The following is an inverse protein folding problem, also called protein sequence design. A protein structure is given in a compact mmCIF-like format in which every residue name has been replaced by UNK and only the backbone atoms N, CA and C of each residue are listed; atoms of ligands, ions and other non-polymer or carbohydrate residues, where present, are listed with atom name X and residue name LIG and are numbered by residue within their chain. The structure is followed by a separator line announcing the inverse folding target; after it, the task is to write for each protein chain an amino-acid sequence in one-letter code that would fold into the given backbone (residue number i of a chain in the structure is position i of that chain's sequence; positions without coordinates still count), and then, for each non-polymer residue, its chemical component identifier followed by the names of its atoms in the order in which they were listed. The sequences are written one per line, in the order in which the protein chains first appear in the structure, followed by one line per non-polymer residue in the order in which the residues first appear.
data_IF_429551131454
#
_entry.id   IF_429551131454
#
_cell.length_a   1.000
_cell.length_b   1.000
_cell.length_c   1.000
_cell.angle_alpha   90.00
_cell.angle_beta   90.00
_cell.angle_gamma   90.00
#
_symmetry.space_group_name_H-M   'P 1'
#
loop_
_entity.id
_entity.type
_entity.pdbx_description
1 polymer ?
#
# COMPACT_ATOMS: atom_id res chain seq x y z
N UNK A 1 -23.10 -31.25 -38.00
CA UNK A 1 -21.93 -30.35 -38.16
C UNK A 1 -21.55 -29.52 -37.17
N UNK A 2 -20.67 -28.90 -36.92
CA UNK A 2 -19.97 -29.33 -35.65
C UNK A 2 -19.74 -27.19 -35.12
N UNK A 3 -19.69 -27.18 -33.52
CA UNK A 3 -18.90 -26.98 -32.87
C UNK A 3 -17.69 -25.58 -33.23
N UNK A 4 -18.16 -24.41 -32.32
CA UNK A 4 -16.89 -24.31 -31.22
C UNK A 4 -17.44 -22.82 -30.42
N UNK A 5 -17.21 -23.25 -29.26
CA UNK A 5 -16.58 -22.86 -28.41
C UNK A 5 -15.54 -21.54 -27.63
N UNK A 6 -15.48 -20.74 -28.32
CA UNK A 6 -14.05 -19.87 -28.62
C UNK A 6 -14.27 -18.90 -27.03
N UNK A 7 -13.80 -19.58 -25.37
CA UNK A 7 -13.13 -18.93 -24.67
C UNK A 7 -12.05 -17.53 -24.85
N UNK A 8 -12.00 -16.62 -24.62
CA UNK A 8 -11.26 -15.84 -25.12
C UNK A 8 -10.23 -16.31 -23.85
N UNK A 9 -8.81 -17.08 -24.28
CA UNK A 9 -8.26 -17.43 -23.26
C UNK A 9 -7.10 -16.04 -23.80
N UNK A 10 -7.06 -14.97 -22.85
CA UNK A 10 -6.12 -14.25 -22.80
C UNK A 10 -4.38 -14.85 -22.52
N UNK A 11 -3.59 -15.24 -23.64
CA UNK A 11 -2.55 -15.77 -23.60
C UNK A 11 -1.67 -14.23 -23.15
N UNK A 12 -1.03 -14.50 -22.32
CA UNK A 12 0.29 -13.73 -21.50
C UNK A 12 0.89 -14.20 -22.76
N UNK A 13 1.40 -13.19 -23.97
CA UNK A 13 2.44 -12.97 -24.66
C UNK A 13 4.17 -13.08 -24.14
N UNK A 14 5.10 -13.77 -24.17
CA UNK A 14 5.96 -13.79 -23.60
C UNK A 14 6.72 -12.60 -23.99
N UNK A 15 7.39 -11.53 -22.70
CA UNK A 15 7.65 -10.66 -23.09
C UNK A 15 9.16 -10.71 -24.00
N UNK A 16 9.25 -10.04 -25.09
CA UNK A 16 10.78 -9.43 -25.79
C UNK A 16 11.75 -9.08 -25.01
N UNK A 17 12.93 -9.97 -25.11
CA UNK A 17 13.92 -9.77 -25.21
C UNK A 17 15.06 -8.27 -24.82
N UNK A 18 13.92 -7.25 -25.35
CA UNK A 18 14.38 -6.32 -25.27
C UNK A 18 13.85 -5.53 -23.86
N UNK A 19 13.28 -5.57 -23.10
CA UNK A 19 12.38 -5.06 -21.69
C UNK A 19 13.61 -5.76 -20.56
N UNK A 20 13.98 -6.58 -20.77
CA UNK A 20 14.76 -7.39 -19.52
C UNK A 20 16.58 -6.72 -19.75
N UNK A 21 16.92 -6.06 -20.55
CA UNK A 21 18.06 -5.31 -21.24
C UNK A 21 17.44 -3.95 -20.06
N UNK A 22 16.44 -3.08 -19.91
CA UNK A 22 16.41 -1.79 -19.19
C UNK A 22 16.99 -2.16 -17.92
N UNK A 23 16.16 -3.25 -17.73
CA UNK A 23 16.46 -3.34 -15.90
C UNK A 23 17.71 -3.85 -15.54
N UNK A 24 18.59 -4.51 -16.24
CA UNK A 24 20.18 -4.71 -16.07
C UNK A 24 20.80 -3.29 -16.63
N UNK A 25 20.55 -2.62 -17.23
CA UNK A 25 20.98 -1.08 -17.75
C UNK A 25 21.11 -0.47 -16.40
N UNK A 26 19.99 -0.40 -16.01
CA UNK A 26 19.64 0.68 -14.67
C UNK A 26 20.22 -0.26 -13.27
N UNK A 27 20.23 -1.18 -13.29
CA UNK A 27 21.06 -1.69 -11.97
C UNK A 27 22.33 -1.58 -12.47
N UNK A 28 23.01 -1.32 -13.60
CA UNK A 28 24.51 -1.08 -13.67
C UNK A 28 24.66 -0.02 -13.23
N UNK A 29 23.73 1.26 -14.05
CA UNK A 29 24.07 2.76 -13.86
C UNK A 29 23.81 2.65 -12.09
N UNK A 30 23.02 2.16 -11.70
CA UNK A 30 22.81 1.84 -9.85
C UNK A 30 24.65 1.65 -9.32
N UNK A 31 25.03 0.83 -9.62
CA UNK A 31 26.05 0.16 -9.31
C UNK A 31 27.00 1.29 -8.96
N UNK A 32 27.81 1.98 -10.32
CA UNK A 32 28.58 2.72 -10.76
C UNK A 32 28.48 3.94 -9.96
N UNK A 33 27.05 4.24 -9.53
CA UNK A 33 27.20 5.58 -8.68
C UNK A 33 26.85 5.50 -7.14
N UNK A 34 26.95 3.87 -6.93
CA UNK A 34 27.20 3.56 -5.34
C UNK A 34 28.69 3.81 -4.93
N UNK A 35 29.91 3.96 -5.38
CA UNK A 35 31.47 3.83 -5.57
C UNK A 35 32.03 5.08 -6.53
N UNK A 36 32.14 5.90 -5.15
CA UNK A 36 32.81 7.05 -5.68
C UNK A 36 34.42 7.19 -5.58
N UNK A 37 35.27 6.55 -6.83
CA UNK A 37 36.66 6.97 -7.02
C UNK A 37 37.54 6.15 -5.97
N UNK A 38 37.54 4.97 -5.99
CA UNK A 38 38.72 4.20 -5.22
C UNK A 38 39.37 2.97 -6.04
N UNK A 39 40.62 3.32 -5.98
CA UNK A 39 41.58 2.21 -7.03
C UNK A 39 41.02 0.90 -7.31
N UNK A 40 39.97 0.17 -6.18
CA UNK A 40 39.23 -0.84 -6.65
C UNK A 40 37.96 -0.96 -7.66
N UNK A 41 37.64 0.23 -8.15
CA UNK A 41 36.92 0.21 -9.13
C UNK A 41 37.01 -0.79 -10.65
N UNK A 42 38.36 -0.61 -10.84
CA UNK A 42 39.00 -1.93 -11.87
C UNK A 42 38.18 -2.91 -12.03
N UNK A 43 38.45 -3.45 -10.79
CA UNK A 43 38.61 -4.47 -10.21
C UNK A 43 36.63 -5.27 -10.10
N UNK A 44 36.33 -4.21 -9.56
CA UNK A 44 34.76 -4.42 -9.22
C UNK A 44 34.20 -4.42 -10.91
N UNK A 45 34.55 -3.35 -11.60
CA UNK A 45 34.46 -3.66 -12.81
C UNK A 45 34.46 -5.07 -13.56
N UNK A 46 35.62 -5.33 -14.03
CA UNK A 46 36.23 -6.58 -14.61
C UNK A 46 35.61 -7.56 -13.79
N UNK A 47 34.83 -7.61 -12.63
CA UNK A 47 34.19 -8.65 -12.16
C UNK A 47 32.50 -8.50 -12.71
N UNK A 48 32.14 -7.71 -12.51
CA UNK A 48 30.54 -7.30 -12.90
C UNK A 48 30.50 -7.55 -14.33
N UNK A 49 31.54 -7.11 -15.31
CA UNK A 49 31.45 -7.36 -16.51
C UNK A 49 32.08 -9.02 -16.95
N UNK A 50 32.72 -9.79 -16.05
CA UNK A 50 32.57 -11.19 -15.89
C UNK A 50 31.12 -11.87 -15.61
N UNK A 51 30.70 -11.39 -14.77
CA UNK A 51 29.47 -11.85 -14.37
C UNK A 51 28.41 -11.60 -15.80
N UNK A 52 28.40 -10.49 -16.06
CA UNK A 52 27.55 -10.12 -17.69
C UNK A 52 28.37 -10.77 -18.40
N UNK A 53 29.23 -11.27 -18.58
CA UNK A 53 29.80 -11.46 -20.05
C UNK A 53 29.43 -13.67 -20.15
N UNK A 54 29.27 -13.98 -18.71
CA UNK A 54 28.98 -15.04 -18.29
C UNK A 54 27.43 -15.31 -18.15
N UNK A 55 26.62 -14.47 -18.74
CA UNK A 55 25.18 -15.35 -19.08
C UNK A 55 25.16 -16.56 -18.93
N UNK A 56 24.71 -17.22 -17.48
CA UNK A 56 25.16 -18.68 -17.15
C UNK A 56 23.35 -18.88 -18.08
N UNK A 57 24.01 -20.32 -19.17
CA UNK A 57 22.77 -20.61 -19.66
C UNK A 57 22.69 -22.00 -18.61
N UNK A 58 21.77 -21.94 -17.68
CA UNK A 58 21.45 -22.79 -16.46
C UNK A 58 20.75 -24.58 -17.29
N UNK A 59 21.71 -24.85 -18.23
CA UNK A 59 21.88 -25.99 -18.95
C UNK A 59 22.36 -27.34 -18.47
N UNK A 60 24.08 -27.07 -17.65
CA UNK A 60 24.67 -28.29 -17.92
C UNK A 60 25.21 -27.63 -15.97
N UNK A 61 24.21 -28.52 -14.74
CA UNK A 61 25.06 -28.07 -13.81
C UNK A 61 25.51 -29.51 -13.31
N UNK A 62 27.09 -29.40 -12.66
CA UNK A 62 27.62 -30.84 -11.99
C UNK A 62 28.44 -29.62 -10.78
N UNK A 63 29.11 -30.13 -9.98
CA UNK A 63 29.72 -29.89 -9.04
C UNK A 63 30.57 -28.40 -8.40
N UNK A 64 30.12 -27.67 -9.32
CA UNK A 64 31.11 -26.16 -9.29
C UNK A 64 29.57 -25.36 -8.65
N UNK A 65 28.74 -25.72 -7.87
CA UNK A 65 27.70 -24.84 -7.52
C UNK A 65 28.12 -24.37 -5.62
N UNK A 66 28.94 -24.91 -5.35
CA UNK A 66 29.74 -24.84 -4.14
C UNK A 66 30.42 -23.69 -4.33
N UNK A 67 31.52 -23.60 -5.32
CA UNK A 67 32.47 -22.39 -5.22
C UNK A 67 31.36 -21.18 -5.96
N UNK A 68 30.83 -20.86 -6.17
CA UNK A 68 29.86 -19.80 -6.51
C UNK A 68 29.58 -19.44 -5.10
N UNK A 69 28.95 -20.68 -4.38
CA UNK A 69 28.36 -19.46 -2.89
C UNK A 69 29.54 -19.63 -1.98
N UNK A 70 30.38 -20.18 -1.93
CA UNK A 70 31.34 -19.93 -0.94
C UNK A 70 32.21 -18.32 -1.98
N UNK A 71 32.10 -18.00 -3.12
CA UNK A 71 32.36 -16.79 -3.86
C UNK A 71 31.70 -15.48 -3.35
N UNK A 72 30.34 -16.08 -3.13
CA UNK A 72 29.42 -14.83 -3.27
C UNK A 72 29.73 -14.33 -1.27
N UNK A 73 29.80 -15.94 -0.74
CA UNK A 73 29.87 -15.56 0.63
C UNK A 73 31.16 -14.84 1.47
N UNK A 74 32.45 -15.52 0.48
CA UNK A 74 33.49 -14.33 1.14
C UNK A 74 33.75 -13.23 0.49
N UNK A 75 32.70 -12.91 -0.60
CA UNK A 75 32.83 -11.32 -0.88
C UNK A 75 32.18 -10.97 0.22
N UNK A 76 30.46 -11.29 0.71
CA UNK A 76 29.80 -11.25 1.61
C UNK A 76 30.80 -11.28 3.32
N UNK A 77 31.47 -11.45 2.87
CA UNK A 77 32.54 -11.82 4.59
C UNK A 77 33.83 -9.82 4.43
N UNK A 78 34.22 -10.13 3.25
CA UNK A 78 35.26 -9.17 2.70
C UNK A 78 34.13 -8.07 2.64
N UNK A 79 33.46 -7.54 2.43
CA UNK A 79 32.67 -6.54 2.03
C UNK A 79 32.35 -6.26 3.61
N UNK A 80 31.96 -7.14 4.51
CA UNK A 80 31.46 -6.97 6.06
C UNK A 80 32.85 -6.27 6.49
N UNK A 81 34.36 -6.59 5.96
CA UNK A 81 34.98 -6.41 6.84
C UNK A 81 35.97 -5.12 6.70
N UNK A 82 35.43 -4.70 4.77
CA UNK A 82 36.09 -3.68 4.43
C UNK A 82 35.20 -2.34 4.23
N UNK A 83 34.31 -2.44 4.50
CA UNK A 83 33.05 -1.51 4.16
C UNK A 83 32.82 -0.66 5.53
N UNK A 84 32.38 0.37 5.49
CA UNK A 84 31.70 1.23 6.79
C UNK A 84 30.61 1.11 7.14
N UNK A 85 30.50 0.43 8.63
CA UNK A 85 29.23 -0.06 9.42
C UNK A 85 27.59 0.73 8.46
N UNK A 86 28.13 1.81 8.53
CA UNK A 86 26.97 2.96 7.73
C UNK A 86 26.21 2.40 6.29
N UNK A 87 27.31 1.77 5.70
CA UNK A 87 27.09 1.47 4.37
C UNK A 87 26.37 0.12 3.77
N UNK A 88 27.20 -0.82 5.23
CA UNK A 88 26.67 -1.62 5.36
C UNK A 88 25.22 -2.34 5.75
N UNK A 89 24.49 -1.26 7.23
CA UNK A 89 23.18 -1.54 7.08
C UNK A 89 22.55 -0.75 5.61
N UNK A 90 22.86 0.45 4.68
CA UNK A 90 21.89 0.47 3.65
C UNK A 90 22.17 -0.31 2.75
N UNK A 91 23.50 -0.88 2.46
CA UNK A 91 22.81 -2.46 1.66
C UNK A 91 22.34 -3.38 2.11
N UNK A 92 22.16 -3.94 3.12
CA UNK A 92 21.31 -4.70 4.00
C UNK A 92 19.58 -4.35 3.88
N UNK A 93 19.59 -3.26 3.68
CA UNK A 93 18.09 -2.66 3.62
C UNK A 93 17.67 -3.40 2.11
N UNK A 94 18.84 -2.68 1.06
CA UNK A 94 18.40 -2.35 -0.08
C UNK A 94 18.34 -4.19 -0.72
N UNK A 95 19.07 -5.09 0.36
CA UNK A 95 19.04 -6.26 -0.87
C UNK A 95 17.71 -6.59 0.05
N UNK A 96 17.73 -6.69 1.08
CA UNK A 96 16.28 -7.16 1.90
C UNK A 96 14.56 -6.74 0.75
N UNK A 97 15.13 -5.40 0.53
CA UNK A 97 13.75 -5.26 -0.63
C UNK A 97 13.67 -5.54 -1.57
N UNK A 98 14.69 -5.77 -2.45
CA UNK A 98 14.89 -6.31 -4.04
C UNK A 98 14.53 -7.95 -3.70
N UNK A 99 15.02 -8.42 -2.85
CA UNK A 99 14.52 -9.85 -3.10
C UNK A 99 12.47 -9.77 -2.08
N UNK A 100 12.24 -8.54 -2.03
CA UNK A 100 10.96 -8.91 -1.77
C UNK A 100 10.15 -9.17 -0.39
N UNK A 101 11.33 -9.21 0.53
CA UNK A 101 11.38 -9.35 1.85
C UNK A 101 10.49 -8.61 2.56
N UNK A 102 9.60 -7.90 2.57
CA UNK A 102 8.90 -6.07 2.73
C UNK A 102 9.03 -6.19 4.45
N UNK A 103 8.78 -7.50 5.18
CA UNK A 103 8.23 -7.23 6.48
C UNK A 103 9.75 -7.46 7.41
N UNK A 104 10.70 -8.32 6.72
CA UNK A 104 12.34 -8.33 7.24
C UNK A 104 12.88 -7.01 7.04
N UNK A 105 12.66 -6.50 5.88
CA UNK A 105 13.12 -4.47 5.80
C UNK A 105 12.36 -4.35 6.54
N UNK A 106 11.25 -4.14 6.96
CA UNK A 106 10.87 -2.91 7.58
C UNK A 106 11.11 -3.14 9.18
N UNK A 107 11.12 -4.36 9.61
CA UNK A 107 11.38 -4.35 10.75
C UNK A 107 13.00 -4.23 10.90
N UNK A 108 14.28 -4.24 9.75
CA UNK A 108 15.49 -4.23 9.70
C UNK A 108 15.87 -2.69 10.10
N UNK A 109 14.76 -1.87 9.37
CA UNK A 109 14.77 -0.60 9.24
C UNK A 109 14.38 0.12 10.65
N UNK A 110 13.46 -0.49 11.34
CA UNK A 110 13.00 0.02 12.58
C UNK A 110 14.34 -0.46 13.51
N UNK A 111 14.78 -1.09 13.35
CA UNK A 111 16.11 -1.73 15.06
C UNK A 111 17.08 -0.82 14.42
N UNK A 112 17.46 -0.56 13.17
CA UNK A 112 18.97 0.19 12.69
C UNK A 112 18.94 1.44 13.00
N UNK A 113 20.40 2.38 13.13
CA UNK A 113 19.53 3.92 13.20
C UNK A 113 20.82 4.01 11.78
N UNK A 114 20.34 5.35 10.64
CA UNK A 114 20.95 5.59 9.12
C UNK A 114 21.26 6.69 9.78
N UNK A 115 22.03 7.11 8.42
CA UNK A 115 22.63 8.50 8.41
C UNK A 115 21.56 9.24 8.18
N UNK A 116 21.76 10.56 7.57
CA UNK A 116 20.46 11.50 7.21
C UNK A 116 20.56 11.91 5.76
N UNK A 117 21.87 11.14 4.89
CA UNK A 117 21.89 11.37 3.35
C UNK A 117 21.56 9.72 3.23
N UNK A 118 21.06 8.95 3.86
CA UNK A 118 20.63 7.87 3.07
C UNK A 118 19.12 7.55 3.50
N UNK A 119 18.37 8.57 4.23
CA UNK A 119 16.70 8.69 4.83
C UNK A 119 16.11 9.09 3.86
N UNK A 120 16.51 9.75 2.72
CA UNK A 120 15.63 9.55 1.15
C UNK A 120 15.59 8.59 0.76
N UNK A 121 16.32 7.88 0.69
CA UNK A 121 16.42 6.34 -0.44
C UNK A 121 15.53 5.38 0.07
N UNK A 122 15.58 5.48 2.25
CA UNK A 122 15.34 4.61 2.78
C UNK A 122 13.53 4.44 2.77
N UNK A 123 13.36 6.03 2.49
CA UNK A 123 11.89 6.47 2.96
C UNK A 123 11.10 6.22 1.50
N UNK A 124 12.04 6.40 0.68
CA UNK A 124 11.11 5.61 -0.91
C UNK A 124 10.81 4.63 -0.73
N UNK A 125 11.88 3.81 0.09
CA UNK A 125 12.14 2.55 -0.44
C UNK A 125 10.85 1.57 0.46
N UNK A 126 10.86 2.48 2.05
CA UNK A 126 9.57 1.96 2.97
C UNK A 126 8.63 2.60 2.39
N UNK A 127 7.73 3.50 1.03
CA UNK A 127 6.64 3.77 0.43
C UNK A 127 6.43 2.26 -0.27
N UNK A 128 7.15 2.33 -1.29
CA UNK A 128 7.20 1.20 -2.30
C UNK A 128 7.29 -0.21 -1.80
N UNK A 129 7.65 -0.66 -0.46
CA UNK A 129 7.75 -1.52 0.21
C UNK A 129 6.02 -1.87 0.55
N UNK A 130 5.18 -0.51 1.32
CA UNK A 130 3.90 -0.52 1.67
C UNK A 130 2.92 -0.93 0.58
N UNK A 131 3.45 0.15 -0.77
CA UNK A 131 3.06 -0.04 -1.55
C UNK A 131 2.37 -1.80 -2.20
N UNK A 132 4.17 -1.99 -2.96
CA UNK A 132 3.99 -3.41 -3.49
C UNK A 132 3.31 -4.63 -2.02
N UNK A 133 3.21 -4.38 -0.59
CA UNK A 133 2.09 -4.93 0.15
C UNK A 133 0.83 -4.75 -0.21
N UNK A 134 0.53 -4.03 -0.20
CA UNK A 134 -0.93 -3.27 -0.31
C UNK A 134 -1.44 -3.53 -1.82
N UNK A 135 -0.41 -3.95 -2.24
CA UNK A 135 -1.13 -4.09 -3.65
C UNK A 135 -1.57 -6.01 -4.13
N UNK A 136 -0.78 -6.47 -3.70
CA UNK A 136 -0.83 -7.56 -3.67
C UNK A 136 -2.40 -8.24 -3.10
N UNK A 137 -2.67 -7.49 -2.27
CA UNK A 137 -4.50 -7.47 -1.29
C UNK A 137 -5.29 -7.14 -2.60
N UNK A 138 -4.96 -6.78 -3.50
CA UNK A 138 -6.16 -5.89 -4.06
C UNK A 138 -6.05 -6.14 -5.59
N UNK A 139 -7.40 -6.53 -6.21
CA UNK A 139 -7.40 -6.36 -7.31
C UNK A 139 -7.45 -5.58 -8.46
N UNK A 140 -7.54 -4.05 -8.17
CA UNK A 140 -6.90 -2.90 -8.96
C UNK A 140 -5.48 -2.12 -8.29
N UNK A 141 -5.12 -1.52 -9.23
CA UNK A 141 -4.03 -0.70 -9.53
C UNK A 141 -4.33 0.04 -8.17
N UNK A 142 -2.57 0.74 -7.18
CA UNK A 142 -2.96 1.71 -6.32
C UNK A 142 -3.09 3.20 -7.09
N UNK A 143 -4.33 3.95 -7.19
CA UNK A 143 -5.16 5.13 -7.75
C UNK A 143 -3.99 5.67 -6.24
N UNK A 144 -3.83 7.47 -6.76
CA UNK A 144 -3.16 8.67 -6.00
C UNK A 144 -3.82 8.56 -4.40
N UNK A 145 -5.12 8.45 -4.28
CA UNK A 145 -5.61 8.55 -2.95
C UNK A 145 -5.51 7.55 -2.46
N UNK A 146 -5.29 6.21 -2.52
CA UNK A 146 -5.04 5.04 -1.90
C UNK A 146 -3.69 4.99 -1.65
N UNK A 147 -2.04 5.74 -2.49
CA UNK A 147 -1.15 5.60 -2.22
C UNK A 147 -1.07 6.69 -0.91
N UNK A 148 -2.03 7.80 -0.73
CA UNK A 148 -1.83 9.27 0.06
C UNK A 148 -2.14 8.03 1.70
N UNK A 149 -3.41 7.29 1.32
CA UNK A 149 -4.07 6.61 2.42
C UNK A 149 -3.24 5.74 3.01
N UNK A 150 -2.05 4.83 2.60
CA UNK A 150 -0.86 3.82 2.68
C UNK A 150 0.14 4.58 3.22
N UNK A 151 0.37 5.91 2.99
CA UNK A 151 1.75 6.70 3.49
C UNK A 151 1.28 7.68 4.96
N UNK A 152 -0.28 7.61 4.77
CA UNK A 152 -0.31 8.16 6.15
C UNK A 152 -0.62 7.06 7.19
N UNK A 153 -1.09 5.71 6.87
CA UNK A 153 -1.08 4.76 8.06
C UNK A 153 0.64 4.14 8.29
N UNK A 154 1.17 3.71 7.18
CA UNK A 154 2.44 3.57 7.62
C UNK A 154 3.46 4.77 7.55
N UNK A 155 3.41 5.17 8.63
CA UNK A 155 4.53 7.03 9.04
C UNK A 155 5.83 5.91 8.97
N UNK A 156 6.83 6.50 8.65
CA UNK A 156 8.11 6.42 9.05
C UNK A 156 8.56 6.31 10.01
N UNK A 157 9.68 5.39 10.54
CA UNK A 157 9.64 5.03 11.84
C UNK A 157 11.31 6.15 11.97
N UNK A 158 11.20 6.40 13.27
CA UNK A 158 12.26 7.91 13.68
C UNK A 158 14.08 7.37 13.20
N UNK A 159 14.19 5.87 12.86
CA UNK A 159 15.65 5.49 12.20
C UNK A 159 15.53 6.16 11.36
N UNK A 160 15.07 6.47 10.30
CA UNK A 160 14.62 7.28 8.99
C UNK A 160 14.02 8.69 9.18
N UNK A 161 13.54 9.26 9.82
CA UNK A 161 12.76 10.08 10.30
C UNK A 161 12.80 11.08 11.17
N UNK A 162 13.10 12.48 11.26
CA UNK A 162 12.97 13.57 12.68
C UNK A 162 11.15 13.43 13.21
N UNK A 163 10.37 12.95 12.88
CA UNK A 163 9.47 13.25 13.39
C UNK A 163 8.46 14.66 12.97
N UNK A 164 9.53 15.48 12.43
CA UNK A 164 8.72 16.70 11.77
C UNK A 164 7.03 16.37 10.53
N UNK A 165 5.96 16.28 11.52
CA UNK A 165 5.00 16.11 11.18
C UNK A 165 4.00 16.95 10.05
N UNK A 166 3.61 17.32 9.27
CA UNK A 166 2.94 17.75 8.51
C UNK A 166 1.20 18.13 9.20
N UNK A 167 1.19 19.29 9.94
CA UNK A 167 -0.27 19.32 10.23
C UNK A 167 -1.52 19.34 9.69
N UNK A 168 -1.86 18.24 9.23
CA UNK A 168 -2.86 18.26 8.14
C UNK A 168 -4.49 19.22 8.14
N UNK A 169 -4.27 19.49 9.12
CA UNK A 169 -5.79 20.38 9.88
C UNK A 169 -5.33 22.09 10.02
N UNK A 170 -6.46 22.53 9.21
CA UNK A 170 -6.28 24.05 8.97
C UNK A 170 -5.85 24.56 10.75
N UNK A 171 -5.68 25.63 10.94
CA UNK A 171 -5.70 26.26 12.31
C UNK A 171 -6.76 27.27 12.74
N UNK A 172 -6.93 26.78 13.78
CA UNK A 172 -8.56 26.46 15.16
C UNK A 172 -8.96 28.05 14.54
N UNK A 173 -8.74 29.14 14.05
CA UNK A 173 -9.13 30.41 13.75
C UNK A 173 -10.11 30.06 12.25
N UNK A 174 -9.32 29.66 11.15
CA UNK A 174 -9.28 29.42 9.85
C UNK A 174 -10.77 27.70 10.10
N UNK A 175 -11.18 27.12 10.22
CA UNK A 175 -12.02 26.46 10.71
C UNK A 175 -12.98 26.94 11.46
N UNK A 176 -13.23 27.80 12.43
CA UNK A 176 -14.30 28.03 12.79
C UNK A 176 -14.92 29.29 12.14
N UNK A 177 -14.17 30.23 10.92
CA UNK A 177 -14.41 31.10 10.26
C UNK A 177 -14.99 30.26 8.87
N UNK A 178 -14.66 29.45 8.24
CA UNK A 178 -15.49 28.26 7.44
C UNK A 178 -16.36 27.76 7.71
N UNK A 179 -16.55 27.17 9.41
CA UNK A 179 -17.85 26.39 9.51
C UNK A 179 -19.29 27.55 9.67
N UNK A 180 -18.89 29.28 10.61
CA UNK A 180 -19.41 29.78 10.29
C UNK A 180 -20.57 30.26 8.79
N UNK A 181 -19.43 29.89 7.87
CA UNK A 181 -19.58 30.40 6.65
C UNK A 181 -20.66 29.86 6.24
N UNK A 182 -20.28 28.45 6.31
CA UNK A 182 -20.93 27.08 5.52
C UNK A 182 -22.46 27.15 6.52
N UNK A 183 -22.70 27.88 7.43
CA UNK A 183 -24.24 27.92 8.04
C UNK A 183 -24.89 28.81 7.42
N UNK A 184 -24.46 29.81 7.05
CA UNK A 184 -25.10 30.91 5.85
C UNK A 184 -25.07 30.50 4.64
N UNK A 185 -24.24 29.75 4.07
CA UNK A 185 -24.19 29.16 2.50
C UNK A 185 -23.27 28.04 2.22
N UNK A 186 -24.18 27.11 2.26
CA UNK A 186 -23.48 25.52 2.23
C UNK A 186 -22.76 25.65 0.19
N UNK A 187 -22.45 26.83 -0.49
CA UNK A 187 -22.20 26.41 -1.62
C UNK A 187 -21.62 27.55 -2.38
N UNK A 188 -20.70 28.16 -1.68
CA UNK A 188 -20.35 29.63 -1.59
C UNK A 188 -19.82 30.06 -3.16
N UNK A 189 -20.34 31.01 -4.00
CA UNK A 189 -20.17 31.78 -4.92
C UNK A 189 -18.17 31.97 -5.04
N UNK A 190 -17.65 32.07 -6.30
CA UNK A 190 -16.09 32.71 -6.07
C UNK A 190 -15.94 33.74 -5.33
N UNK A 191 -16.58 34.94 -5.40
CA UNK A 191 -16.08 35.89 -4.30
C UNK A 191 -16.05 35.29 -2.64
N UNK A 192 -16.75 35.11 -2.47
CA UNK A 192 -16.98 34.46 -1.59
C UNK A 192 -16.02 33.89 -1.00
N UNK A 193 -16.08 32.84 -1.74
CA UNK A 193 -14.29 32.05 -1.74
C UNK A 193 -12.81 33.07 -1.44
N UNK A 194 -13.10 34.02 -2.02
CA UNK A 194 -12.10 34.76 -2.60
C UNK A 194 -11.41 35.33 -1.19
N UNK A 195 -12.97 35.45 -0.57
CA UNK A 195 -12.83 36.48 0.63
C UNK A 195 -12.89 35.95 2.05
N UNK A 196 -13.12 34.19 1.89
CA UNK A 196 -13.15 33.68 3.11
C UNK A 196 -11.56 33.18 3.32
N UNK A 197 -10.56 33.20 1.77
CA UNK A 197 -9.39 32.42 1.44
C UNK A 197 -8.78 33.66 2.15
N UNK A 198 -8.56 34.86 2.04
CA UNK A 198 -7.91 36.05 2.63
C UNK A 198 -8.14 36.20 4.43
N UNK A 199 -9.48 35.85 5.12
CA UNK A 199 -9.50 35.64 6.28
C UNK A 199 -9.21 34.67 7.10
N UNK A 200 -9.05 33.36 5.85
CA UNK A 200 -8.24 32.34 6.87
C UNK A 200 -6.90 32.17 6.88
N UNK A 201 -5.98 33.06 5.90
CA UNK A 201 -4.95 32.89 5.31
C UNK A 201 -4.74 31.02 4.64
N UNK A 202 -5.80 30.96 3.77
CA UNK A 202 -5.41 29.59 3.09
C UNK A 202 -5.72 29.92 1.64
N UNK A 203 -5.64 29.14 0.83
CA UNK A 203 -5.61 29.35 -0.53
C UNK A 203 -6.75 29.04 -1.72
N UNK A 204 -7.64 29.65 -2.18
CA UNK A 204 -9.16 29.58 -2.68
C UNK A 204 -9.62 28.11 -3.12
N UNK A 205 -8.64 27.26 -3.64
CA UNK A 205 -8.49 25.97 -3.77
C UNK A 205 -8.62 25.08 -2.13
N UNK A 206 -7.88 25.10 -1.63
CA UNK A 206 -7.84 24.46 0.33
C UNK A 206 -9.34 24.83 0.80
N UNK A 207 -10.11 26.08 0.09
CA UNK A 207 -11.43 26.85 0.65
C UNK A 207 -12.85 25.79 0.09
N UNK A 208 -12.23 26.02 -1.48
CA UNK A 208 -13.17 25.37 -2.23
C UNK A 208 -12.99 23.65 -1.69
N UNK A 209 -12.03 23.44 -1.78
CA UNK A 209 -11.79 21.94 -1.40
C UNK A 209 -12.88 21.69 0.18
N UNK A 210 -12.26 22.30 0.86
CA UNK A 210 -13.11 22.51 2.45
C UNK A 210 -14.66 22.26 2.12
N UNK A 211 -15.27 23.10 1.43
CA UNK A 211 -16.60 23.06 0.85
C UNK A 211 -17.09 21.89 0.40
N UNK A 212 -16.16 21.72 -0.65
CA UNK A 212 -16.66 19.87 -1.06
C UNK A 212 -16.61 18.70 -0.51
N UNK A 213 -16.15 18.90 1.07
CA UNK A 213 -15.44 18.03 1.85
C UNK A 213 -16.99 17.58 2.47
N UNK A 214 -16.62 19.00 3.42
CA UNK A 214 -18.52 19.33 4.02
C UNK A 214 -19.49 19.02 3.57
N UNK A 215 -19.93 19.30 2.23
CA UNK A 215 -20.88 18.52 1.88
C UNK A 215 -20.92 16.98 1.54
N UNK A 216 -20.53 16.84 1.22
CA UNK A 216 -19.75 15.42 0.87
C UNK A 216 -19.79 14.65 2.64
N UNK A 217 -19.04 15.15 3.13
CA UNK A 217 -19.72 14.21 4.92
C UNK A 217 -20.91 14.68 4.95
N UNK A 218 -21.73 15.81 4.93
CA UNK A 218 -23.25 15.71 5.05
C UNK A 218 -23.87 14.85 4.44
N UNK A 219 -23.72 15.05 3.36
CA UNK A 219 -24.87 13.75 2.25
C UNK A 219 -24.16 12.25 2.97
N UNK A 220 -23.23 12.04 3.27
CA UNK A 220 -22.78 11.03 3.94
C UNK A 220 -23.77 10.46 5.23
N UNK A 221 -23.15 11.62 6.17
CA UNK A 221 -24.23 11.40 7.37
C UNK A 221 -25.96 10.95 7.51
N UNK A 222 -26.11 12.25 6.17
CA UNK A 222 -27.63 11.46 5.70
C UNK A 222 -27.95 9.86 5.78
N UNK A 223 -27.53 9.72 4.93
CA UNK A 223 -27.12 8.15 4.45
C UNK A 223 -27.02 7.42 5.47
N UNK A 224 -26.33 7.32 6.27
CA UNK A 224 -26.05 6.56 7.51
C UNK A 224 -27.22 6.22 8.42
N UNK A 225 -27.60 7.59 8.88
CA UNK A 225 -28.97 7.85 9.64
C UNK A 225 -30.43 7.19 8.79
N UNK A 226 -30.46 7.39 7.46
CA UNK A 226 -31.34 6.57 6.96
C UNK A 226 -31.23 5.20 7.04
N UNK A 227 -29.99 4.92 6.96
CA UNK A 227 -29.86 3.39 7.05
C UNK A 227 -29.80 2.89 8.42
N UNK A 228 -29.98 3.64 9.20
CA UNK A 228 -30.15 3.20 11.21
C UNK A 228 -31.19 3.10 11.13
N UNK A 229 -32.52 4.07 10.12
CA UNK A 229 -33.90 4.38 11.02
C UNK A 229 -34.53 3.38 10.19
N UNK A 230 -33.88 2.55 8.85
CA UNK A 230 -34.62 1.51 8.41
C UNK A 230 -34.19 -0.05 8.72
N UNK A 231 -32.76 -0.48 9.71
CA UNK A 231 -32.85 -1.21 10.36
C UNK A 231 -33.71 -1.37 11.67
N UNK A 232 -33.80 0.01 12.01
CA UNK A 232 -34.73 -0.21 13.50
C UNK A 232 -35.97 -0.46 12.88
N UNK A 233 -36.60 0.21 11.94
CA UNK A 233 -38.20 0.02 11.40
C UNK A 233 -38.15 -2.03 10.77
N UNK A 234 -37.36 -1.96 10.44
CA UNK A 234 -37.05 -3.85 10.16
C UNK A 234 -37.15 -4.63 11.68
N UNK A 235 -36.42 -4.16 12.58
CA UNK A 235 -36.29 -4.24 13.68
C UNK A 235 -37.98 -4.38 14.70
N UNK A 236 -38.19 -3.39 14.78
CA UNK A 236 -39.90 -3.30 15.29
C UNK A 236 -41.18 -3.57 14.48
N UNK A 237 -40.72 -4.47 13.33
CA UNK A 237 -41.60 -4.93 12.49
C UNK A 237 -41.26 -6.30 12.80
N UNK A 238 -40.93 -6.93 13.64
CA UNK A 238 -40.75 -8.63 13.94
C UNK A 238 -41.79 -9.03 15.17
N UNK A 239 -42.86 -8.29 15.59
CA UNK A 239 -43.92 -8.49 16.16
C UNK A 239 -44.73 -9.51 16.17
N UNK A 240 -44.78 -9.84 14.89
CA UNK A 240 -46.09 -10.40 14.70
C UNK A 240 -46.47 -11.96 13.95
N UNK A 241 -44.81 -12.93 14.27
CA UNK A 241 -44.77 -13.83 13.82
C UNK A 241 -44.78 -14.80 14.92
N UNK A 242 -45.71 -14.68 16.03
CA UNK A 242 -46.30 -15.78 16.82
C UNK A 242 -47.18 -15.56 17.51
N UNK A 243 -48.25 -16.17 16.39
CA UNK A 243 -49.49 -16.46 17.07
C UNK A 243 -49.84 -17.34 16.04
N UNK A 244 -49.83 -18.23 15.99
CA UNK A 244 -50.38 -19.98 15.70
C UNK A 244 -49.67 -21.11 15.49
N UNK A 245 -49.81 -21.93 16.37
CA UNK A 245 -49.41 -23.50 16.52
C UNK A 245 -49.03 -24.00 17.57
N UNK A 246 -50.53 -23.89 18.86
CA UNK A 246 -49.99 -25.21 19.60
C UNK A 246 -51.83 -25.47 19.65
N UNK A 247 -52.05 -26.22 19.10
CA UNK A 247 -53.11 -27.86 19.85
C UNK A 247 -52.57 -29.09 19.84
N UNK A 248 -51.71 -29.12 20.34
CA UNK A 248 -52.12 -31.13 20.62
C UNK A 248 -52.46 -30.91 22.24
N UNK A 249 -53.26 -31.77 22.47
CA UNK A 249 -53.41 -33.02 23.69
C UNK A 249 -53.84 -32.82 24.57
N UNK A 250 -55.26 -33.57 25.00
CA UNK A 250 -55.64 -34.37 26.31
C UNK A 250 -56.30 -35.04 26.17
N UNK A 251 -56.28 -36.80 25.94
CA UNK A 251 -57.22 -37.95 26.40
C UNK A 251 -58.63 -37.82 26.97
N UNK A 252 -58.76 -38.65 26.54
CA UNK A 252 -60.39 -39.29 27.31
C UNK A 252 -61.11 -40.42 25.91
N UNK A 253 -60.89 -41.48 26.59
CA UNK A 253 -61.82 -42.66 26.38
C UNK A 253 -63.00 -43.15 25.13
N UNK A 254 -63.94 -44.13 25.38
CA UNK A 254 -64.75 -44.93 24.82
C UNK A 254 -65.90 -44.52 23.46
N UNK A 255 -66.06 -45.25 22.68
CA UNK A 255 -66.34 -46.85 22.32
C UNK A 255 -67.77 -46.21 21.18
N UNK A 256 -67.84 -47.46 20.11
CA UNK A 256 -69.05 -48.04 20.00
C UNK A 256 -70.04 -47.19 19.14
N UNK A 257 -70.04 -48.24 17.82
CA UNK A 257 -71.21 -48.40 16.94
C UNK A 257 -71.53 -47.38 15.87
N UNK A 258 -70.81 -48.53 14.92
CA UNK A 258 -71.80 -49.05 13.99
C UNK A 258 -73.08 -48.17 13.13
N UNK A 259 -73.42 -47.99 12.01
CA UNK A 259 -74.20 -47.83 10.57
C UNK A 259 -74.97 -47.06 10.59
N UNK A 260 -75.38 -46.73 9.45
CA UNK A 260 -76.00 -46.09 8.55
C UNK A 260 -75.58 -46.18 6.99
#
# INVERSE_FOLDING_TARGET
MPINDSQQNIQQQPETPYQQNTLQRHFFIFFLNLFPKHKHFLFLYKFIFFLFRHSLDVSSLTDDQLENYYLIYSLQQFLKKSLAKSVLLRVKAVLLFHQGRYEEFKEYIKLNKFKQKDHNLLQNLWNEANYAEASKQRTKPLDAVSRYRIRKKNIFPSSIWDGEGTSYCFKKKAREILKQAYKIDSIPNIQTKQELAKQTELSVLQVSNWFKNQRQRARQNIRESKQLKNKKISEECNCCNTSSSDYAESEGRQSVNQKG
#
